data_IF_971141229522
#
_entry.id   IF_971141229522
#
_cell.length_a   1.000
_cell.length_b   1.000
_cell.length_c   1.000
_cell.angle_alpha   90.00
_cell.angle_beta   90.00
_cell.angle_gamma   90.00
#
_symmetry.space_group_name_H-M   'P 1'
#
loop_
_entity.id
_entity.type
_entity.pdbx_description
1 polymer ?
2 non-polymer ?
3 non-polymer ?
4 water ?
#
# COMPACT_ATOMS: atom_id res chain seq x y z
N UNK A 1 -9.56 5.91 23.46
CA UNK A 1 -10.14 5.41 22.19
C UNK A 1 -11.05 4.20 22.46
N UNK A 2 -12.09 4.01 21.62
CA UNK A 2 -12.88 2.78 21.75
C UNK A 2 -12.04 1.56 21.38
N UNK A 3 -12.56 0.36 21.65
CA UNK A 3 -11.93 -0.86 21.15
C UNK A 3 -11.91 -0.80 19.61
N UNK A 4 -10.90 -1.43 18.98
CA UNK A 4 -10.75 -1.32 17.52
C UNK A 4 -12.02 -1.59 16.70
N UNK A 5 -12.73 -2.68 16.98
CA UNK A 5 -13.92 -3.00 16.18
C UNK A 5 -15.04 -2.00 16.42
N UNK A 6 -15.15 -1.50 17.65
CA UNK A 6 -16.13 -0.48 17.97
C UNK A 6 -15.84 0.83 17.22
N UNK A 7 -14.55 1.21 17.17
CA UNK A 7 -14.17 2.38 16.40
C UNK A 7 -14.47 2.19 14.92
N UNK A 8 -14.16 1.01 14.39
CA UNK A 8 -14.45 0.72 12.99
C UNK A 8 -15.96 0.85 12.69
N UNK A 9 -16.80 0.31 13.57
CA UNK A 9 -18.25 0.41 13.38
C UNK A 9 -18.69 1.87 13.37
N UNK A 10 -18.16 2.65 14.30
CA UNK A 10 -18.45 4.06 14.36
C UNK A 10 -18.05 4.76 13.05
N UNK A 11 -16.86 4.43 12.55
CA UNK A 11 -16.38 5.00 11.30
C UNK A 11 -17.32 4.67 10.13
N UNK A 12 -17.76 3.41 10.01
CA UNK A 12 -18.70 3.04 8.95
C UNK A 12 -20.02 3.81 9.07
N UNK A 13 -20.54 3.92 10.28
CA UNK A 13 -21.78 4.64 10.53
C UNK A 13 -21.65 6.11 10.12
N UNK A 14 -20.53 6.72 10.51
CA UNK A 14 -20.30 8.14 10.24
C UNK A 14 -19.99 8.42 8.78
N UNK A 15 -19.28 7.49 8.13
CA UNK A 15 -18.89 7.63 6.71
C UNK A 15 -19.98 7.22 5.73
N UNK A 16 -20.91 6.39 6.18
CA UNK A 16 -21.83 5.65 5.32
C UNK A 16 -21.06 4.89 4.23
N UNK A 17 -19.92 4.34 4.62
CA UNK A 17 -19.06 3.59 3.70
C UNK A 17 -18.46 2.38 4.39
N UNK A 18 -17.82 1.52 3.62
CA UNK A 18 -17.19 0.31 4.18
C UNK A 18 -15.74 0.55 4.56
N UNK A 19 -15.37 -0.03 5.69
CA UNK A 19 -14.00 -0.10 6.16
C UNK A 19 -13.55 -1.55 6.02
N UNK A 20 -12.32 -1.77 5.57
CA UNK A 20 -11.70 -3.10 5.60
C UNK A 20 -10.40 -2.99 6.37
N UNK A 21 -10.15 -3.93 7.26
CA UNK A 21 -9.01 -3.84 8.16
C UNK A 21 -8.46 -5.22 8.46
N UNK A 22 -7.13 -5.31 8.54
CA UNK A 22 -6.48 -6.44 9.17
C UNK A 22 -5.22 -5.97 9.90
N UNK A 23 -4.92 -6.64 11.00
CA UNK A 23 -3.66 -6.48 11.71
C UNK A 23 -3.05 -7.87 11.87
N UNK A 24 -1.85 -8.02 11.32
CA UNK A 24 -1.21 -9.33 11.16
C UNK A 24 0.25 -9.27 11.62
N UNK A 25 0.73 -10.22 12.41
CA UNK A 25 2.16 -10.31 12.71
C UNK A 25 2.98 -10.47 11.43
N UNK A 26 4.02 -9.65 11.29
CA UNK A 26 4.89 -9.78 10.12
C UNK A 26 5.65 -11.10 10.12
N UNK A 27 6.18 -11.50 11.27
CA UNK A 27 7.05 -12.67 11.27
C UNK A 27 6.29 -13.96 10.94
N UNK A 28 5.13 -14.15 11.56
CA UNK A 28 4.40 -15.43 11.41
C UNK A 28 3.14 -15.39 10.55
N UNK A 29 2.54 -14.22 10.39
CA UNK A 29 1.25 -14.14 9.73
C UNK A 29 0.05 -14.34 10.66
N UNK A 30 0.29 -14.45 11.96
CA UNK A 30 -0.79 -14.52 12.95
C UNK A 30 -1.72 -13.31 12.80
N UNK A 31 -3.01 -13.57 12.62
CA UNK A 31 -3.98 -12.48 12.53
C UNK A 31 -4.44 -12.10 13.92
N UNK A 32 -4.23 -10.82 14.29
CA UNK A 32 -4.62 -10.29 15.58
C UNK A 32 -6.07 -9.88 15.61
N UNK A 33 -6.49 -9.15 14.58
CA UNK A 33 -7.85 -8.64 14.48
C UNK A 33 -8.12 -8.29 13.02
N UNK A 34 -9.39 -8.27 12.65
CA UNK A 34 -9.77 -8.14 11.24
C UNK A 34 -11.22 -7.70 11.16
N UNK A 35 -11.55 -7.03 10.06
CA UNK A 35 -12.91 -6.57 9.78
C UNK A 35 -13.07 -6.50 8.28
N UNK A 36 -14.07 -7.20 7.77
CA UNK A 36 -14.30 -7.29 6.32
C UNK A 36 -13.01 -7.66 5.56
N UNK A 37 -12.20 -8.50 6.18
CA UNK A 37 -10.87 -8.78 5.67
C UNK A 37 -10.89 -9.61 4.38
N UNK A 38 -12.03 -10.23 4.08
CA UNK A 38 -12.18 -11.01 2.85
C UNK A 38 -13.02 -10.29 1.80
N UNK A 39 -13.34 -9.03 2.04
CA UNK A 39 -14.11 -8.23 1.08
C UNK A 39 -13.17 -7.40 0.20
N UNK A 40 -13.58 -7.15 -1.04
CA UNK A 40 -12.74 -6.44 -1.99
C UNK A 40 -12.79 -4.92 -1.83
N UNK A 41 -11.61 -4.30 -1.93
CA UNK A 41 -11.46 -2.86 -1.90
C UNK A 41 -10.48 -2.43 -2.99
N UNK A 42 -10.72 -1.26 -3.63
CA UNK A 42 -9.72 -0.73 -4.56
C UNK A 42 -8.37 -0.52 -3.86
N UNK A 43 -7.30 -0.97 -4.50
CA UNK A 43 -5.96 -0.80 -3.95
C UNK A 43 -5.47 0.64 -4.01
N UNK A 44 -5.84 1.35 -5.08
CA UNK A 44 -5.27 2.65 -5.36
C UNK A 44 -3.74 2.52 -5.31
N UNK A 45 -3.04 3.53 -4.80
CA UNK A 45 -1.59 3.56 -4.88
C UNK A 45 -0.90 2.56 -3.96
N UNK A 46 -1.67 1.88 -3.09
CA UNK A 46 -1.06 0.84 -2.30
C UNK A 46 -0.50 -0.26 -3.18
N UNK A 47 -0.99 -0.39 -4.41
CA UNK A 47 -0.46 -1.39 -5.34
C UNK A 47 1.02 -1.16 -5.65
N UNK A 48 1.49 0.08 -5.47
CA UNK A 48 2.88 0.42 -5.84
C UNK A 48 3.94 -0.36 -5.06
N UNK A 49 3.60 -0.81 -3.85
CA UNK A 49 4.51 -1.65 -3.08
C UNK A 49 4.62 -3.03 -3.71
N UNK A 50 3.49 -3.60 -4.11
CA UNK A 50 3.49 -4.92 -4.74
C UNK A 50 4.21 -4.85 -6.09
N UNK A 51 3.95 -3.77 -6.84
CA UNK A 51 4.65 -3.52 -8.09
C UNK A 51 6.17 -3.58 -7.93
N UNK A 52 6.69 -2.88 -6.94
CA UNK A 52 8.12 -2.86 -6.73
C UNK A 52 8.64 -4.18 -6.15
N UNK A 53 7.79 -4.94 -5.47
CA UNK A 53 8.13 -6.33 -5.13
C UNK A 53 8.40 -7.15 -6.39
N UNK A 54 7.54 -7.00 -7.40
CA UNK A 54 7.73 -7.69 -8.69
C UNK A 54 9.01 -7.23 -9.39
N UNK A 55 9.28 -5.92 -9.36
CA UNK A 55 10.52 -5.37 -9.91
C UNK A 55 11.74 -5.99 -9.23
N UNK A 56 11.72 -6.05 -7.90
CA UNK A 56 12.81 -6.65 -7.16
C UNK A 56 12.99 -8.14 -7.48
N UNK A 57 11.88 -8.85 -7.71
CA UNK A 57 11.96 -10.24 -8.12
C UNK A 57 12.67 -10.39 -9.47
N UNK A 58 12.43 -9.45 -10.40
CA UNK A 58 13.14 -9.44 -11.67
C UNK A 58 14.63 -9.16 -11.47
N UNK A 59 14.96 -8.27 -10.54
CA UNK A 59 16.36 -7.99 -10.22
C UNK A 59 17.02 -9.27 -9.68
N UNK A 60 16.36 -9.92 -8.72
CA UNK A 60 16.87 -11.17 -8.16
C UNK A 60 17.05 -12.25 -9.24
N UNK A 61 16.17 -12.27 -10.24
CA UNK A 61 16.23 -13.25 -11.33
C UNK A 61 17.30 -12.92 -12.37
N UNK A 62 17.89 -11.73 -12.28
CA UNK A 62 18.90 -11.28 -13.24
C UNK A 62 18.29 -10.73 -14.52
N UNK A 63 17.02 -10.33 -14.45
CA UNK A 63 16.30 -9.76 -15.59
C UNK A 63 16.15 -8.25 -15.52
N UNK A 64 16.67 -7.66 -14.44
CA UNK A 64 16.54 -6.23 -14.19
C UNK A 64 17.68 -5.78 -13.30
N UNK A 65 18.00 -4.48 -13.33
CA UNK A 65 18.95 -3.89 -12.39
C UNK A 65 18.34 -2.61 -11.81
N UNK A 66 18.49 -2.40 -10.51
CA UNK A 66 18.02 -1.14 -9.91
C UNK A 66 18.78 0.06 -10.47
N UNK A 67 20.01 -0.17 -10.96
CA UNK A 67 20.84 0.87 -11.54
C UNK A 67 20.41 1.29 -12.93
N UNK A 68 19.69 0.43 -13.65
CA UNK A 68 19.39 0.68 -15.06
C UNK A 68 18.62 1.98 -15.24
N UNK A 69 19.17 2.88 -16.07
CA UNK A 69 18.55 4.19 -16.25
C UNK A 69 17.57 4.14 -17.41
N UNK A 70 16.33 4.54 -17.14
CA UNK A 70 15.27 4.61 -18.12
C UNK A 70 15.05 6.07 -18.56
N UNK A 71 15.15 6.30 -19.85
CA UNK A 71 14.88 7.61 -20.41
C UNK A 71 13.47 7.56 -21.02
N UNK A 72 12.63 8.49 -20.63
CA UNK A 72 11.23 8.49 -21.05
C UNK A 72 10.88 9.89 -21.56
N UNK A 73 9.67 10.04 -22.07
CA UNK A 73 9.26 11.28 -22.73
C UNK A 73 8.03 11.89 -22.08
N UNK A 74 7.81 13.19 -22.35
CA UNK A 74 6.70 13.94 -21.77
C UNK A 74 5.35 13.30 -22.07
N UNK A 75 5.25 12.71 -23.26
CA UNK A 75 4.05 12.02 -23.71
C UNK A 75 3.74 10.79 -22.85
N UNK A 76 4.73 10.30 -22.10
CA UNK A 76 4.56 9.13 -21.23
C UNK A 76 3.94 9.49 -19.89
N UNK A 77 3.84 10.78 -19.59
CA UNK A 77 3.45 11.20 -18.27
C UNK A 77 1.94 11.24 -18.05
N UNK A 78 1.53 10.80 -16.86
CA UNK A 78 0.18 11.02 -16.35
C UNK A 78 0.24 11.96 -15.14
N UNK A 79 -0.91 12.38 -14.63
CA UNK A 79 -0.96 13.38 -13.59
C UNK A 79 -0.41 12.82 -12.26
N UNK A 80 -0.03 13.73 -11.36
CA UNK A 80 0.49 13.38 -10.01
C UNK A 80 1.79 12.61 -10.12
N UNK A 81 2.72 13.22 -10.85
CA UNK A 81 4.04 12.68 -11.12
C UNK A 81 5.12 13.69 -10.76
N UNK A 82 5.22 14.07 -9.46
CA UNK A 82 6.07 15.19 -9.06
C UNK A 82 7.57 14.95 -9.24
N UNK A 83 8.01 13.70 -9.20
CA UNK A 83 9.43 13.39 -9.36
C UNK A 83 9.77 13.14 -10.83
N UNK A 84 9.01 12.25 -11.47
CA UNK A 84 9.33 11.87 -12.83
C UNK A 84 9.22 13.05 -13.82
N UNK A 85 8.33 14.00 -13.55
CA UNK A 85 8.21 15.15 -14.46
C UNK A 85 9.47 16.02 -14.46
N UNK A 86 10.29 15.89 -13.42
CA UNK A 86 11.54 16.66 -13.28
C UNK A 86 12.73 16.03 -14.02
N UNK A 87 12.54 14.86 -14.61
CA UNK A 87 13.67 14.12 -15.20
C UNK A 87 13.48 13.69 -16.65
N UNK A 88 12.85 14.56 -17.45
CA UNK A 88 12.66 14.29 -18.88
C UNK A 88 13.97 14.25 -19.66
N UNK A 89 14.90 15.11 -19.26
CA UNK A 89 16.21 15.19 -19.90
C UNK A 89 17.13 14.03 -19.49
N UNK A 90 17.24 13.81 -18.18
CA UNK A 90 18.23 12.88 -17.64
C UNK A 90 17.74 11.46 -17.32
N UNK A 91 16.43 11.26 -17.29
CA UNK A 91 15.87 9.93 -16.97
C UNK A 91 15.98 9.58 -15.49
N UNK A 92 15.56 8.36 -15.16
CA UNK A 92 15.61 7.88 -13.78
C UNK A 92 16.00 6.41 -13.79
N UNK A 93 16.73 5.99 -12.76
CA UNK A 93 17.04 4.57 -12.61
C UNK A 93 15.80 3.80 -12.17
N UNK A 94 15.81 2.49 -12.38
CA UNK A 94 14.71 1.65 -11.94
C UNK A 94 14.51 1.79 -10.43
N UNK A 95 15.60 1.82 -9.67
CA UNK A 95 15.51 2.03 -8.22
C UNK A 95 14.91 3.37 -7.84
N UNK A 96 15.33 4.43 -8.54
CA UNK A 96 14.76 5.77 -8.32
C UNK A 96 13.28 5.78 -8.67
N UNK A 97 12.89 5.08 -9.72
CA UNK A 97 11.49 4.98 -10.08
C UNK A 97 10.66 4.32 -8.98
N UNK A 98 11.18 3.25 -8.39
CA UNK A 98 10.46 2.63 -7.29
C UNK A 98 10.41 3.54 -6.07
N UNK A 99 11.51 4.23 -5.78
CA UNK A 99 11.47 5.19 -4.68
C UNK A 99 10.43 6.29 -4.92
N UNK A 100 10.36 6.80 -6.15
CA UNK A 100 9.37 7.83 -6.48
C UNK A 100 7.95 7.30 -6.39
N UNK A 101 7.73 6.10 -6.92
CA UNK A 101 6.42 5.47 -6.88
C UNK A 101 5.95 5.23 -5.45
N UNK A 102 6.84 4.71 -4.59
CA UNK A 102 6.45 4.40 -3.22
C UNK A 102 6.43 5.62 -2.32
N UNK A 103 7.49 6.44 -2.37
CA UNK A 103 7.62 7.52 -1.38
C UNK A 103 6.93 8.83 -1.77
N UNK A 104 6.65 9.01 -3.05
CA UNK A 104 5.98 10.22 -3.52
C UNK A 104 4.68 9.90 -4.27
N UNK A 105 4.33 8.62 -4.28
CA UNK A 105 3.16 8.12 -5.01
C UNK A 105 3.18 8.53 -6.49
N UNK A 106 4.38 8.61 -7.06
CA UNK A 106 4.56 9.12 -8.42
C UNK A 106 3.89 8.19 -9.44
N UNK A 107 2.90 8.70 -10.16
CA UNK A 107 2.09 7.87 -11.04
C UNK A 107 2.79 7.44 -12.32
N UNK A 108 3.52 8.36 -12.95
CA UNK A 108 4.25 8.00 -14.16
C UNK A 108 5.37 7.01 -13.86
N UNK A 109 6.04 7.19 -12.73
CA UNK A 109 7.06 6.22 -12.31
C UNK A 109 6.44 4.83 -12.20
N UNK A 110 5.28 4.75 -11.55
CA UNK A 110 4.57 3.48 -11.44
C UNK A 110 4.22 2.88 -12.81
N UNK A 111 3.75 3.71 -13.73
CA UNK A 111 3.40 3.20 -15.07
C UNK A 111 4.62 2.70 -15.83
N UNK A 112 5.74 3.41 -15.72
CA UNK A 112 6.97 2.97 -16.37
C UNK A 112 7.40 1.62 -15.81
N UNK A 113 7.34 1.48 -14.48
CA UNK A 113 7.67 0.21 -13.84
C UNK A 113 6.70 -0.90 -14.21
N UNK A 114 5.41 -0.56 -14.27
CA UNK A 114 4.37 -1.51 -14.65
C UNK A 114 4.66 -2.14 -16.01
N UNK A 115 5.09 -1.34 -16.97
CA UNK A 115 5.44 -1.87 -18.29
C UNK A 115 6.58 -2.90 -18.21
N UNK A 116 7.54 -2.68 -17.31
CA UNK A 116 8.69 -3.58 -17.18
C UNK A 116 8.31 -4.96 -16.65
N UNK A 117 7.17 -5.05 -15.97
CA UNK A 117 6.71 -6.34 -15.41
C UNK A 117 5.57 -6.96 -16.22
N UNK A 118 5.32 -6.42 -17.42
CA UNK A 118 4.30 -6.99 -18.30
C UNK A 118 2.93 -6.37 -18.14
N UNK A 119 2.89 -5.14 -17.63
CA UNK A 119 1.64 -4.42 -17.44
C UNK A 119 0.80 -4.98 -16.30
N UNK A 120 -0.43 -4.47 -16.14
CA UNK A 120 -1.35 -4.99 -15.13
C UNK A 120 -1.52 -6.51 -15.18
N UNK A 121 -1.60 -7.09 -16.37
CA UNK A 121 -1.68 -8.55 -16.48
C UNK A 121 -0.43 -9.26 -15.95
N UNK A 122 0.74 -8.70 -16.23
CA UNK A 122 2.00 -9.26 -15.73
C UNK A 122 2.10 -9.20 -14.23
N UNK A 123 1.67 -8.08 -13.64
CA UNK A 123 1.69 -7.95 -12.19
C UNK A 123 0.70 -8.93 -11.56
N UNK A 124 -0.46 -9.10 -12.17
CA UNK A 124 -1.43 -10.08 -11.67
C UNK A 124 -0.86 -11.50 -11.74
N UNK A 125 -0.15 -11.82 -12.82
CA UNK A 125 0.51 -13.13 -12.92
C UNK A 125 1.54 -13.35 -11.82
N UNK A 126 2.33 -12.32 -11.53
CA UNK A 126 3.27 -12.37 -10.43
C UNK A 126 2.56 -12.65 -9.10
N UNK A 127 1.46 -11.96 -8.86
CA UNK A 127 0.66 -12.21 -7.65
C UNK A 127 0.22 -13.67 -7.55
N UNK A 128 -0.30 -14.21 -8.65
CA UNK A 128 -0.69 -15.63 -8.67
C UNK A 128 0.51 -16.53 -8.35
N UNK A 129 1.67 -16.18 -8.88
CA UNK A 129 2.90 -16.94 -8.65
C UNK A 129 3.40 -16.96 -7.20
N UNK A 130 3.05 -15.93 -6.43
CA UNK A 130 3.37 -15.93 -5.00
C UNK A 130 2.19 -16.40 -4.15
N UNK A 131 1.17 -16.96 -4.81
CA UNK A 131 0.04 -17.58 -4.09
C UNK A 131 -1.06 -16.62 -3.66
N UNK A 132 -1.09 -15.43 -4.24
CA UNK A 132 -2.21 -14.53 -4.07
C UNK A 132 -3.16 -14.75 -5.25
N UNK A 133 -4.29 -15.41 -4.95
CA UNK A 133 -5.28 -15.73 -5.98
C UNK A 133 -6.45 -14.76 -5.99
N UNK A 134 -6.30 -13.64 -5.29
CA UNK A 134 -7.40 -12.68 -5.10
C UNK A 134 -7.08 -11.29 -5.69
N UNK A 135 -5.95 -10.73 -5.30
CA UNK A 135 -5.55 -9.40 -5.74
C UNK A 135 -5.42 -9.36 -7.26
N UNK A 136 -5.90 -8.29 -7.87
CA UNK A 136 -5.78 -8.16 -9.32
C UNK A 136 -5.57 -6.71 -9.70
N UNK A 137 -4.63 -6.48 -10.62
CA UNK A 137 -4.50 -5.18 -11.26
C UNK A 137 -4.90 -5.32 -12.71
N UNK A 138 -5.71 -4.38 -13.20
CA UNK A 138 -6.30 -4.45 -14.53
C UNK A 138 -6.00 -3.23 -15.37
N UNK A 139 -5.81 -2.09 -14.71
CA UNK A 139 -5.57 -0.81 -15.37
C UNK A 139 -4.28 -0.15 -14.92
N UNK A 140 -3.93 0.94 -15.59
CA UNK A 140 -2.75 1.76 -15.31
C UNK A 140 -3.17 2.97 -14.47
N UNK A 141 -2.20 3.71 -13.96
CA UNK A 141 -2.52 5.02 -13.38
C UNK A 141 -2.94 5.97 -14.50
N UNK A 142 -3.99 6.80 -14.29
CA UNK A 142 -4.71 6.95 -13.03
C UNK A 142 -6.09 6.28 -13.03
N UNK A 143 -6.45 5.61 -14.11
CA UNK A 143 -7.77 4.98 -14.24
C UNK A 143 -8.01 3.91 -13.18
N UNK A 144 -6.95 3.28 -12.67
CA UNK A 144 -7.08 2.22 -11.69
C UNK A 144 -7.71 2.72 -10.37
N UNK A 145 -7.81 4.04 -10.23
CA UNK A 145 -8.43 4.67 -9.04
C UNK A 145 -9.93 4.91 -9.12
N UNK A 146 -10.55 4.46 -10.22
CA UNK A 146 -11.95 4.83 -10.50
C UNK A 146 -12.92 4.37 -9.41
N UNK A 147 -12.65 3.21 -8.81
CA UNK A 147 -13.42 2.70 -7.68
C UNK A 147 -14.93 2.65 -7.95
N UNK A 148 -15.32 1.97 -9.02
CA UNK A 148 -16.75 1.75 -9.30
C UNK A 148 -17.31 0.66 -8.39
N UNK A 149 -18.51 0.87 -7.83
CA UNK A 149 -19.20 -0.22 -7.11
C UNK A 149 -19.43 -1.43 -8.03
N UNK A 150 -19.26 -2.63 -7.49
CA UNK A 150 -19.49 -3.88 -8.23
C UNK A 150 -18.32 -4.30 -9.12
N UNK A 151 -17.28 -3.46 -9.15
CA UNK A 151 -16.18 -3.65 -10.09
C UNK A 151 -15.01 -4.28 -9.33
N UNK A 152 -14.61 -5.47 -9.74
CA UNK A 152 -13.50 -6.17 -9.12
C UNK A 152 -12.15 -5.72 -9.65
N UNK A 153 -12.16 -4.87 -10.68
CA UNK A 153 -10.89 -4.41 -11.28
C UNK A 153 -10.06 -3.65 -10.25
N UNK A 154 -8.75 -3.93 -10.23
CA UNK A 154 -7.79 -3.17 -9.41
C UNK A 154 -8.10 -3.24 -7.92
N UNK A 155 -8.55 -4.42 -7.47
CA UNK A 155 -8.92 -4.61 -6.08
C UNK A 155 -8.06 -5.65 -5.38
N UNK A 156 -8.05 -5.57 -4.06
CA UNK A 156 -7.47 -6.60 -3.20
C UNK A 156 -8.45 -6.85 -2.06
N UNK A 157 -8.08 -7.70 -1.11
CA UNK A 157 -8.79 -7.76 0.18
C UNK A 157 -7.78 -7.42 1.27
N UNK A 158 -8.24 -6.91 2.43
CA UNK A 158 -7.25 -6.69 3.50
C UNK A 158 -6.40 -7.94 3.79
N UNK A 159 -7.02 -9.12 3.86
CA UNK A 159 -6.29 -10.35 4.15
C UNK A 159 -5.27 -10.71 3.08
N UNK A 160 -5.66 -10.58 1.81
CA UNK A 160 -4.74 -10.95 0.73
C UNK A 160 -3.60 -9.96 0.61
N UNK A 161 -3.89 -8.67 0.74
CA UNK A 161 -2.84 -7.68 0.71
C UNK A 161 -1.83 -7.86 1.86
N UNK A 162 -2.33 -8.13 3.07
CA UNK A 162 -1.43 -8.35 4.19
C UNK A 162 -0.56 -9.59 3.97
N UNK A 163 -1.17 -10.69 3.53
CA UNK A 163 -0.42 -11.92 3.26
C UNK A 163 0.63 -11.69 2.18
N UNK A 164 0.27 -10.95 1.14
CA UNK A 164 1.18 -10.66 0.05
C UNK A 164 2.35 -9.77 0.48
N UNK A 165 2.06 -8.73 1.25
CA UNK A 165 3.13 -7.88 1.78
C UNK A 165 4.06 -8.71 2.66
N UNK A 166 3.50 -9.57 3.50
CA UNK A 166 4.33 -10.42 4.33
C UNK A 166 5.25 -11.31 3.50
N UNK A 167 4.72 -11.90 2.43
CA UNK A 167 5.51 -12.76 1.55
C UNK A 167 6.67 -11.99 0.93
N UNK A 168 6.40 -10.76 0.50
CA UNK A 168 7.43 -9.95 -0.14
C UNK A 168 8.50 -9.51 0.86
N UNK A 169 8.11 -9.23 2.09
CA UNK A 169 9.02 -8.64 3.06
C UNK A 169 9.83 -9.66 3.85
N UNK A 170 9.30 -10.87 4.05
CA UNK A 170 9.94 -11.80 5.00
C UNK A 170 10.06 -13.26 4.57
N UNK A 171 9.40 -13.66 3.50
CA UNK A 171 9.30 -15.10 3.20
C UNK A 171 10.50 -15.70 2.47
N UNK A 172 11.51 -14.86 2.24
CA UNK A 172 12.73 -15.26 1.51
C UNK A 172 12.44 -15.65 0.06
N UNK A 173 11.30 -15.20 -0.46
CA UNK A 173 11.00 -15.28 -1.89
C UNK A 173 11.88 -14.26 -2.61
N UNK A 174 11.94 -13.06 -2.05
CA UNK A 174 12.92 -12.06 -2.47
C UNK A 174 14.23 -12.29 -1.75
N UNK A 175 15.33 -11.90 -2.38
CA UNK A 175 16.64 -11.95 -1.74
C UNK A 175 16.64 -11.10 -0.48
N UNK A 176 17.62 -11.32 0.39
CA UNK A 176 17.77 -10.51 1.59
C UNK A 176 17.83 -9.03 1.26
N UNK A 177 18.68 -8.67 0.30
CA UNK A 177 18.86 -7.26 -0.03
C UNK A 177 17.58 -6.67 -0.63
N UNK A 178 16.88 -7.43 -1.46
CA UNK A 178 15.59 -6.98 -1.98
C UNK A 178 14.54 -6.76 -0.90
N UNK A 179 14.44 -7.69 0.05
CA UNK A 179 13.51 -7.54 1.17
C UNK A 179 13.82 -6.26 1.93
N UNK A 180 15.10 -6.01 2.14
CA UNK A 180 15.55 -4.83 2.87
C UNK A 180 15.24 -3.54 2.11
N UNK A 181 15.39 -3.61 0.79
CA UNK A 181 15.10 -2.46 -0.06
C UNK A 181 13.61 -2.10 -0.05
N UNK A 182 12.76 -3.12 -0.15
CA UNK A 182 11.32 -2.86 -0.17
C UNK A 182 10.87 -2.22 1.14
N UNK A 183 11.34 -2.75 2.28
CA UNK A 183 11.01 -2.13 3.56
C UNK A 183 11.53 -0.69 3.66
N UNK A 184 12.75 -0.46 3.20
CA UNK A 184 13.31 0.90 3.29
C UNK A 184 12.51 1.92 2.48
N UNK A 185 12.04 1.51 1.29
CA UNK A 185 11.19 2.41 0.51
C UNK A 185 9.94 2.81 1.30
N UNK A 186 9.32 1.85 1.99
CA UNK A 186 8.14 2.14 2.81
C UNK A 186 8.48 3.01 4.03
N UNK A 187 9.62 2.73 4.66
CA UNK A 187 10.12 3.59 5.75
C UNK A 187 10.24 5.05 5.28
N UNK A 188 10.67 5.22 4.04
CA UNK A 188 10.96 6.53 3.47
C UNK A 188 9.77 7.26 2.87
N UNK A 189 8.55 6.75 3.04
CA UNK A 189 7.39 7.44 2.50
C UNK A 189 7.38 8.90 2.90
N UNK A 190 7.15 9.78 1.93
CA UNK A 190 7.09 11.22 2.17
C UNK A 190 5.66 11.76 2.14
N UNK A 191 4.73 10.97 1.62
CA UNK A 191 3.34 11.45 1.46
C UNK A 191 2.66 11.53 2.83
N UNK A 192 2.77 10.46 3.61
CA UNK A 192 2.09 10.39 4.90
C UNK A 192 3.01 10.03 6.08
N UNK A 193 4.13 9.38 5.78
CA UNK A 193 5.04 8.90 6.82
C UNK A 193 5.42 9.93 7.88
N UNK A 194 6.01 11.06 7.46
CA UNK A 194 6.39 12.09 8.44
C UNK A 194 5.24 12.61 9.30
N UNK A 195 4.07 12.82 8.70
CA UNK A 195 2.90 13.27 9.45
C UNK A 195 2.46 12.21 10.46
N UNK A 196 2.36 10.97 10.00
CA UNK A 196 1.98 9.88 10.90
C UNK A 196 2.97 9.75 12.05
N UNK A 197 4.25 9.77 11.70
CA UNK A 197 5.31 9.58 12.68
C UNK A 197 5.24 10.65 13.77
N UNK A 198 4.90 11.89 13.37
CA UNK A 198 4.83 13.02 14.30
C UNK A 198 3.69 12.91 15.32
N UNK A 199 2.65 12.15 14.99
CA UNK A 199 1.50 12.01 15.88
C UNK A 199 1.40 10.64 16.57
N UNK A 200 2.30 9.73 16.22
CA UNK A 200 2.39 8.45 16.89
C UNK A 200 3.05 8.63 18.26
N UNK A 201 2.65 7.83 19.25
CA UNK A 201 3.34 7.89 20.54
C UNK A 201 4.80 7.52 20.34
N UNK A 202 5.68 8.06 21.18
CA UNK A 202 7.08 7.73 21.13
C UNK A 202 7.25 6.21 21.21
N UNK A 203 8.19 5.69 20.43
CA UNK A 203 8.51 4.26 20.46
C UNK A 203 7.89 3.46 19.34
N UNK A 204 6.94 4.04 18.62
CA UNK A 204 6.23 3.31 17.55
C UNK A 204 6.90 3.45 16.20
N UNK A 205 7.30 2.30 15.64
CA UNK A 205 7.82 2.17 14.29
C UNK A 205 6.71 2.45 13.28
N UNK A 206 7.01 3.20 12.22
CA UNK A 206 6.09 3.29 11.09
C UNK A 206 6.80 3.20 9.73
N UNK A 207 6.23 2.39 8.84
CA UNK A 207 6.55 2.41 7.42
C UNK A 207 5.21 2.28 6.69
N UNK A 208 5.04 2.89 5.53
CA UNK A 208 3.69 2.90 4.93
C UNK A 208 3.66 3.19 3.45
N UNK A 209 2.54 2.83 2.83
CA UNK A 209 2.16 3.37 1.54
C UNK A 209 0.67 3.70 1.59
N UNK A 210 0.31 4.90 1.15
CA UNK A 210 -1.09 5.30 1.12
C UNK A 210 -1.68 5.27 -0.29
N UNK A 211 -3.00 5.41 -0.34
CA UNK A 211 -3.71 5.49 -1.60
C UNK A 211 -4.96 6.32 -1.47
N UNK A 212 -5.39 6.91 -2.60
CA UNK A 212 -6.62 7.68 -2.64
C UNK A 212 -7.23 7.51 -4.02
N UNK A 213 -8.55 7.42 -4.08
CA UNK A 213 -9.25 7.30 -5.36
C UNK A 213 -10.60 7.98 -5.32
N UNK A 214 -11.48 7.55 -6.22
CA UNK A 214 -12.81 8.15 -6.35
C UNK A 214 -13.84 7.54 -5.39
N UNK A 215 -14.97 8.22 -5.26
CA UNK A 215 -16.09 7.76 -4.43
C UNK A 215 -15.67 7.49 -2.99
N UNK A 216 -14.73 8.30 -2.49
CA UNK A 216 -14.26 8.20 -1.12
C UNK A 216 -13.14 7.20 -0.87
N UNK A 217 -12.73 6.47 -1.90
CA UNK A 217 -11.70 5.43 -1.71
C UNK A 217 -10.43 6.04 -1.10
N UNK A 218 -9.92 5.37 -0.06
CA UNK A 218 -8.76 5.85 0.67
C UNK A 218 -8.16 4.65 1.37
N UNK A 219 -6.84 4.58 1.48
CA UNK A 219 -6.29 3.45 2.21
C UNK A 219 -4.84 3.61 2.57
N UNK A 220 -4.39 2.66 3.38
CA UNK A 220 -3.01 2.63 3.83
C UNK A 220 -2.62 1.18 4.10
N UNK A 221 -1.41 0.83 3.68
CA UNK A 221 -0.75 -0.40 4.11
C UNK A 221 0.47 0.02 4.90
N UNK A 222 0.66 -0.58 6.05
CA UNK A 222 1.67 -0.10 7.00
C UNK A 222 2.34 -1.24 7.75
N UNK A 223 3.57 -0.98 8.17
CA UNK A 223 4.25 -1.78 9.17
C UNK A 223 4.30 -0.91 10.42
N UNK A 224 3.94 -1.51 11.56
CA UNK A 224 3.70 -0.75 12.78
C UNK A 224 4.05 -1.62 13.98
N UNK A 225 4.63 -1.01 15.01
CA UNK A 225 4.79 -1.73 16.28
C UNK A 225 5.44 -0.88 17.34
N UNK A 226 5.24 -1.25 18.61
CA UNK A 226 5.90 -0.54 19.71
C UNK A 226 7.36 -1.00 19.79
N UNK A 227 8.15 -0.35 20.64
CA UNK A 227 9.57 -0.71 20.81
C UNK A 227 10.38 -0.66 19.51
N UNK A 228 10.00 0.27 18.63
CA UNK A 228 10.75 0.53 17.40
C UNK A 228 10.96 -0.69 16.51
N UNK A 229 9.94 -1.54 16.48
CA UNK A 229 9.95 -2.78 15.71
C UNK A 229 8.82 -2.80 14.69
N UNK A 230 9.12 -3.26 13.48
CA UNK A 230 8.11 -3.51 12.44
C UNK A 230 7.40 -4.82 12.79
N UNK A 231 6.58 -4.78 13.83
CA UNK A 231 5.99 -6.00 14.38
C UNK A 231 4.87 -6.53 13.54
N UNK A 232 3.99 -5.64 13.07
CA UNK A 232 2.76 -6.05 12.42
C UNK A 232 2.47 -5.27 11.16
N UNK A 233 1.80 -5.94 10.22
CA UNK A 233 1.21 -5.30 9.05
C UNK A 233 -0.21 -4.86 9.43
N UNK A 234 -0.52 -3.60 9.13
CA UNK A 234 -1.86 -3.09 9.29
C UNK A 234 -2.32 -2.59 7.92
N UNK A 235 -3.48 -3.07 7.50
CA UNK A 235 -4.09 -2.62 6.25
C UNK A 235 -5.44 -2.02 6.61
N UNK A 236 -5.70 -0.80 6.15
CA UNK A 236 -7.00 -0.16 6.31
C UNK A 236 -7.42 0.44 4.98
N UNK A 237 -8.57 0.00 4.47
CA UNK A 237 -9.17 0.60 3.28
C UNK A 237 -10.54 1.17 3.62
N UNK A 238 -10.89 2.24 2.93
CA UNK A 238 -12.24 2.82 2.95
C UNK A 238 -12.76 2.86 1.54
N UNK A 239 -14.06 2.65 1.38
CA UNK A 239 -14.66 2.78 0.06
C UNK A 239 -16.12 3.20 0.16
N UNK A 240 -16.60 3.82 -0.92
CA UNK A 240 -18.00 4.19 -1.10
C UNK A 240 -18.55 5.08 0.01
N UNK A 241 -17.84 6.17 0.25
CA UNK A 241 -18.27 7.19 1.18
C UNK A 241 -18.21 8.54 0.50
N UNK A 242 -19.21 9.42 0.73
CA UNK A 242 -19.16 10.76 0.17
C UNK A 242 -18.35 11.75 1.02
N UNK A 243 -17.65 11.24 2.05
CA UNK A 243 -16.98 12.09 3.02
C UNK A 243 -15.81 12.90 2.45
N UNK A 244 -15.55 14.04 3.09
CA UNK A 244 -14.36 14.82 2.79
C UNK A 244 -13.08 14.01 2.98
N UNK A 245 -12.05 14.38 2.23
CA UNK A 245 -10.72 13.82 2.43
C UNK A 245 -10.29 13.95 3.88
N UNK A 246 -10.53 15.12 4.48
CA UNK A 246 -10.12 15.35 5.85
C UNK A 246 -10.78 14.34 6.78
N UNK A 247 -12.08 14.10 6.60
CA UNK A 247 -12.76 13.12 7.46
C UNK A 247 -12.22 11.71 7.22
N UNK A 248 -12.00 11.35 5.96
CA UNK A 248 -11.47 10.03 5.66
C UNK A 248 -10.11 9.83 6.34
N UNK A 249 -9.24 10.84 6.31
CA UNK A 249 -7.95 10.76 6.99
C UNK A 249 -8.15 10.59 8.49
N UNK A 250 -9.06 11.37 9.05
CA UNK A 250 -9.33 11.34 10.48
C UNK A 250 -9.93 10.01 10.93
N UNK A 251 -10.75 9.39 10.08
CA UNK A 251 -11.35 8.10 10.44
C UNK A 251 -10.29 7.01 10.43
N UNK A 252 -9.42 7.01 9.42
CA UNK A 252 -8.29 6.07 9.41
C UNK A 252 -7.39 6.31 10.63
N UNK A 253 -7.13 7.58 10.97
CA UNK A 253 -6.34 7.91 12.15
C UNK A 253 -6.99 7.39 13.43
N UNK A 254 -8.31 7.52 13.53
CA UNK A 254 -9.04 7.06 14.70
C UNK A 254 -9.00 5.55 14.83
N UNK A 255 -9.13 4.85 13.71
CA UNK A 255 -9.00 3.40 13.72
C UNK A 255 -7.58 3.02 14.17
N UNK A 256 -6.58 3.68 13.59
CA UNK A 256 -5.19 3.51 14.03
C UNK A 256 -4.99 3.75 15.52
N UNK A 257 -5.57 4.83 16.04
CA UNK A 257 -5.45 5.14 17.46
C UNK A 257 -6.00 4.02 18.31
N UNK A 258 -7.16 3.48 17.92
CA UNK A 258 -7.77 2.39 18.65
C UNK A 258 -6.90 1.13 18.61
N UNK A 259 -6.34 0.82 17.44
CA UNK A 259 -5.46 -0.34 17.31
C UNK A 259 -4.23 -0.20 18.20
N UNK A 260 -3.66 1.01 18.24
CA UNK A 260 -2.46 1.30 19.02
C UNK A 260 -2.71 1.22 20.52
N UNK A 261 -3.80 1.84 20.98
CA UNK A 261 -4.11 1.84 22.42
C UNK A 261 -4.47 0.44 22.92
N UNK A 262 -5.05 -0.38 22.05
CA UNK A 262 -5.51 -1.70 22.46
C UNK A 262 -4.71 -2.82 21.81
N UNK A 263 -3.42 -2.56 21.58
CA UNK A 263 -2.46 -3.50 21.00
C UNK A 263 -2.31 -4.71 21.90
N UNK A 264 -2.68 -5.88 21.38
CA UNK A 264 -2.55 -7.10 22.17
C UNK A 264 -1.22 -7.78 21.93
N UNK A 265 -0.80 -8.59 22.89
CA UNK A 265 0.46 -9.31 22.77
C UNK A 265 0.37 -10.41 21.71
X LIG B 1 -4.36 9.23 -7.79
X LIG B 1 -6.36 10.03 -8.97
X LIG B 1 -3.66 9.56 -8.76
X LIG B 1 -5.78 9.70 -7.67
X LIG B 1 -8.87 9.68 -15.65
X LIG B 1 -8.36 9.19 -8.46
X LIG B 1 -7.91 11.90 -13.39
X LIG B 1 -6.29 11.14 -11.31
X LIG B 1 -6.11 14.21 -4.26
X LIG B 1 -3.28 5.28 -7.07
X LIG B 1 -3.55 6.41 -4.87
X LIG B 1 -6.81 11.99 -4.83
X LIG B 1 -5.18 13.15 -6.19
X LIG B 1 -6.73 10.88 -5.65
X LIG B 1 -5.10 12.02 -7.02
X LIG B 1 -9.54 10.23 -14.42
X LIG B 1 -2.59 7.84 -6.77
X LIG B 1 -9.61 9.22 -12.32
X LIG B 1 -9.28 9.33 -10.94
X LIG B 1 -3.92 8.43 -6.84
X LIG B 1 -7.63 9.75 -9.29
X LIG B 1 -8.07 10.86 -12.77
X LIG B 1 -7.42 10.70 -11.46
X LIG B 1 -6.03 13.12 -5.08
X LIG B 1 -5.87 10.89 -6.76
X LIG B 1 -2.73 6.38 -6.16
X LIG B 1 -8.79 9.86 -13.29
X LIG B 1 -8.13 10.05 -10.51
X LIG C 1 -2.01 8.71 22.99
X LIG C 1 -1.00 9.55 23.76
X LIG C 1 0.28 8.78 24.04
X LIG C 1 0.02 7.38 24.60
X LIG C 1 -1.08 6.65 23.84
X LIG C 1 -1.50 5.37 24.56
X LIG C 1 -0.70 10.72 22.99
X LIG C 1 1.09 9.53 24.96
X LIG C 1 -2.24 7.48 23.70
X LIG C 1 -1.98 5.72 25.86
X LIG C 1 -1.48 8.44 21.70
X LIG C 1 1.23 6.62 24.50
X LIG C 1 -2.60 8.81 17.75
X LIG C 1 -2.58 10.12 18.52
X LIG C 1 -1.78 9.91 19.81
X LIG C 1 -2.36 8.76 20.62
X LIG C 1 -2.55 7.50 19.77
X LIG C 1 -3.38 6.46 20.51
X LIG C 1 -3.34 9.00 16.54
X LIG C 1 -1.99 11.15 17.74
X LIG C 1 -1.80 11.12 20.59
X LIG C 1 -3.23 7.82 18.55
X LIG C 1 -4.55 7.10 21.06
X LIG C 1 -3.20 7.90 15.66
X LIG C 1 -2.80 8.43 14.29
X LIG C 1 -1.92 7.42 13.57
X LIG C 1 -1.86 7.70 12.07
X LIG C 1 -2.80 6.80 11.28
X LIG C 1 -2.53 5.32 11.54
X LIG C 1 -2.21 4.60 10.24
X LIG C 1 -3.20 3.44 10.07
X LIG C 1 -2.50 2.13 9.72
X LIG C 1 -1.45 1.73 10.75
X LIG C 1 -0.54 2.89 11.13
X LIG C 1 -0.75 4.12 10.26
X LIG D 1 -3.54 10.21 9.25
X LIG D 1 -3.06 9.34 8.10
X LIG D 1 -2.62 10.23 6.95
X LIG D 1 -3.50 10.11 5.71
X LIG D 1 -3.64 8.66 5.21
X LIG D 1 -3.91 7.67 6.36
X LIG D 1 -4.18 8.36 7.70
#
# INVERSE_FOLDING_TARGET
SPQPLEQIKLSESQLSGRVGMIEMDLASGRTLTAWRADERFPMMSTFKVVLCGAVLARVDAGDEQLERKIHYRQQDLVDYSPVSEKHLADGMTVGELCAAAITMSDNSAANLLLATVGGPAGLTAFLRQIGDNVTRLDRWETELNEALPGDARDTTTPASMAATLRKLLTSQRLSARSQRQLLQWMVDDRVAGPLIRSVLPAGWFIADKTGAGERGARGIVALLGPNNKAERIVVIYLRDTPASMAERNQQIAGIGAALIEHWQR
CZ7 C N O CA CAA OAC OAD OAE OAF OAG OAH CAI CAJ CAK CAL CAM CAN CAO CAP NAQ CAT CAU CAV CAW CAX BAY NBA NBB
MA4 C1 C2 C3 C4 C5 C6 O2 O3 O5 O6 O1 O4 C10 C20 C30 C40 C50 C60 O10 O20 O30 O50 O60 C11 C21 C31 C41 C51 C61 C12 C22 C32 C42 C52 C62
MA4 C61 C12 C22 C32 C42 C52 C62
#
